data_IF_256227557700
#
_entry.id   IF_256227557700
#
_cell.length_a   1.000
_cell.length_b   1.000
_cell.length_c   1.000
_cell.angle_alpha   90.00
_cell.angle_beta   90.00
_cell.angle_gamma   90.00
#
_symmetry.space_group_name_H-M   'P 1'
#
loop_
_entity.id
_entity.type
_entity.pdbx_description
1 polymer ?
#
# COMPACT_ATOMS: atom_id res chain seq x y z
N UNK A 1 27.37 10.04 8.80
CA UNK A 1 27.53 8.92 8.36
C UNK A 1 26.34 8.25 7.35
N UNK A 2 26.03 8.67 6.17
CA UNK A 2 24.88 8.57 5.35
C UNK A 2 24.70 7.12 4.29
N UNK A 3 23.80 6.88 4.57
CA UNK A 3 23.54 5.39 4.33
C UNK A 3 23.62 5.58 2.80
N UNK A 4 23.51 4.54 1.82
CA UNK A 4 23.69 4.41 0.49
C UNK A 4 21.82 4.16 0.32
N UNK A 5 21.22 4.89 -0.22
CA UNK A 5 19.98 4.92 -1.46
C UNK A 5 20.27 3.53 -2.14
N UNK A 6 19.72 2.34 -1.93
CA UNK A 6 19.74 1.04 -2.69
C UNK A 6 18.74 1.38 -3.92
N UNK A 7 18.79 1.70 -5.14
CA UNK A 7 17.87 1.63 -6.41
C UNK A 7 17.23 0.00 -6.47
N UNK A 8 15.87 -0.16 -5.82
CA UNK A 8 15.40 -1.38 -6.13
C UNK A 8 15.01 -1.57 -7.77
N UNK A 9 16.43 -2.32 -8.46
CA UNK A 9 15.78 -2.54 -9.77
C UNK A 9 14.91 -3.65 -9.68
N UNK A 10 13.16 -3.16 -10.26
CA UNK A 10 13.11 -4.55 -10.52
C UNK A 10 12.94 -5.08 -11.68
N UNK A 11 13.39 -5.96 -11.45
CA UNK A 11 14.01 -7.32 -12.86
C UNK A 11 12.36 -7.45 -13.73
N UNK A 12 12.67 -7.22 -14.99
CA UNK A 12 11.95 -7.54 -15.71
C UNK A 12 11.20 -9.19 -15.39
N UNK A 13 9.69 -9.63 -15.28
CA UNK A 13 9.10 -10.34 -15.13
C UNK A 13 8.85 -10.89 -16.79
N UNK A 14 9.75 -11.60 -17.53
CA UNK A 14 9.85 -12.68 -18.68
C UNK A 14 8.02 -13.03 -18.72
N UNK A 15 7.35 -12.59 -20.00
CA UNK A 15 6.67 -12.95 -20.39
C UNK A 15 7.10 -12.97 -22.57
N UNK A 16 7.72 -14.58 -22.95
CA UNK A 16 7.57 -14.78 -23.88
C UNK A 16 6.14 -14.96 -24.63
N UNK A 17 5.90 -14.16 -26.01
CA UNK A 17 5.04 -14.11 -26.80
C UNK A 17 5.40 -13.52 -27.84
N UNK A 18 6.02 -13.70 -28.99
CA UNK A 18 6.23 -13.14 -29.99
C UNK A 18 5.16 -12.30 -31.22
N UNK A 19 6.23 -11.13 -31.54
CA UNK A 19 5.73 -10.74 -32.98
C UNK A 19 4.26 -9.82 -32.78
N UNK A 20 4.30 -8.32 -33.23
CA UNK A 20 4.09 -7.94 -34.95
C UNK A 20 3.99 -6.28 -34.71
N UNK A 21 4.73 -5.51 -35.08
CA UNK A 21 4.78 -4.55 -34.83
C UNK A 21 3.77 -3.37 -35.24
N UNK A 22 3.88 -2.05 -34.53
CA UNK A 22 3.29 -0.56 -35.27
C UNK A 22 2.06 -0.57 -35.43
N UNK A 23 0.77 0.16 -34.47
CA UNK A 23 0.21 0.86 -35.36
C UNK A 23 -0.43 2.20 -34.05
N UNK A 24 -0.25 3.26 -34.44
CA UNK A 24 -1.27 4.17 -33.36
C UNK A 24 -2.21 3.86 -32.75
N UNK A 25 -2.97 3.38 -31.93
CA UNK A 25 -4.73 2.76 -31.50
C UNK A 25 -4.34 3.38 -29.86
N UNK A 26 -5.98 3.54 -29.99
CA UNK A 26 -6.27 3.70 -28.74
C UNK A 26 -6.37 2.97 -27.39
N UNK A 27 -5.86 2.86 -26.41
CA UNK A 27 -5.75 2.00 -25.25
C UNK A 27 -6.84 1.97 -24.97
N UNK A 28 -7.65 0.89 -25.34
CA UNK A 28 -9.06 0.47 -24.61
C UNK A 28 -8.25 0.10 -23.21
N UNK A 29 -8.61 1.10 -22.20
CA UNK A 29 -8.12 0.37 -20.77
C UNK A 29 -9.55 -0.81 -20.84
N UNK A 30 -8.48 -1.73 -21.19
CA UNK A 30 -9.23 -3.06 -20.56
C UNK A 30 -9.69 -3.44 -18.70
N UNK A 31 -10.55 -3.67 -18.40
CA UNK A 31 -11.08 -3.81 -16.83
C UNK A 31 -9.54 -4.59 -16.55
N UNK A 32 -8.51 -5.83 -17.02
CA UNK A 32 -8.36 -6.35 -16.42
C UNK A 32 -7.03 -5.94 -15.89
N UNK A 33 -6.58 -4.72 -16.81
CA UNK A 33 -5.36 -4.00 -16.12
C UNK A 33 -5.46 -3.21 -14.99
N UNK A 34 -6.46 -3.05 -14.59
CA UNK A 34 -7.15 -1.33 -13.74
C UNK A 34 -6.92 -2.80 -12.26
N UNK A 35 -7.57 -3.76 -12.53
CA UNK A 35 -7.43 -4.79 -11.09
C UNK A 35 -6.33 -4.80 -10.98
N UNK A 36 -5.39 -5.23 -11.99
CA UNK A 36 -3.86 -6.03 -12.32
C UNK A 36 -2.69 -4.88 -11.01
N UNK A 37 -3.02 -3.65 -12.09
CA UNK A 37 -2.21 -2.36 -11.22
C UNK A 37 -2.86 -2.07 -9.66
N UNK A 38 -3.48 -2.70 -8.91
CA UNK A 38 -4.54 -2.15 -7.94
C UNK A 38 -4.08 -2.98 -6.84
N UNK A 39 -3.50 -4.81 -7.86
CA UNK A 39 -3.60 -5.53 -6.62
C UNK A 39 -1.69 -5.36 -6.48
N UNK A 40 -1.12 -4.34 -7.50
CA UNK A 40 0.20 -4.59 -7.16
C UNK A 40 0.75 -3.79 -5.99
N UNK A 41 -0.57 -2.30 -6.34
CA UNK A 41 -0.11 -1.17 -5.68
C UNK A 41 -0.66 -1.72 -4.12
N UNK A 42 -1.16 -2.55 -3.92
CA UNK A 42 -2.02 -3.25 -3.09
C UNK A 42 -1.09 -3.73 -1.62
N UNK A 43 -0.04 -5.08 -2.90
CA UNK A 43 1.10 -5.76 -2.58
C UNK A 43 2.10 -5.39 -2.07
N UNK A 44 2.36 -4.05 -2.57
CA UNK A 44 3.20 -3.29 -2.26
C UNK A 44 3.35 -2.45 -0.90
N UNK A 45 2.19 -2.13 -0.64
CA UNK A 45 1.57 -1.05 0.34
C UNK A 45 1.62 -2.42 1.94
N UNK A 46 1.14 -3.31 1.39
CA UNK A 46 0.97 -4.81 2.35
C UNK A 46 2.83 -4.78 2.92
N UNK A 47 3.42 -5.12 2.06
CA UNK A 47 4.48 -5.22 1.97
C UNK A 47 5.48 -4.08 2.59
N UNK A 48 5.08 -2.74 2.37
CA UNK A 48 5.91 -2.22 3.18
C UNK A 48 5.22 -1.92 4.54
N UNK A 49 3.88 -1.92 5.04
CA UNK A 49 3.69 -1.79 6.07
C UNK A 49 4.34 -3.12 7.23
N UNK A 50 4.54 -4.20 6.84
CA UNK A 50 5.01 -5.78 7.18
C UNK A 50 6.68 -4.93 7.82
N UNK A 51 7.38 -4.74 6.70
CA UNK A 51 8.58 -4.18 6.69
C UNK A 51 8.66 -3.13 7.49
N UNK A 52 8.05 -2.58 7.81
CA UNK A 52 7.64 -1.37 9.12
C UNK A 52 7.90 -1.87 10.31
N UNK A 53 6.76 -2.85 10.45
CA UNK A 53 6.37 -3.56 11.98
C UNK A 53 7.81 -4.00 11.97
N UNK A 54 8.33 -4.87 10.99
CA UNK A 54 9.80 -5.47 11.29
C UNK A 54 11.05 -4.69 11.49
N UNK A 55 10.47 -3.31 11.76
CA UNK A 55 12.16 -1.83 11.81
C UNK A 55 11.44 -2.15 13.16
N UNK A 56 10.76 -2.21 13.94
CA UNK A 56 10.20 -1.65 14.98
C UNK A 56 10.66 -2.88 16.07
N UNK A 57 11.93 -2.04 16.96
CA UNK A 57 12.58 -2.82 18.06
C UNK A 57 12.14 -3.71 19.03
N UNK A 58 10.67 -3.02 19.77
CA UNK A 58 10.10 -3.49 20.50
C UNK A 58 9.33 -4.69 19.77
N UNK A 59 8.82 -4.50 18.44
CA UNK A 59 8.42 -6.15 17.67
C UNK A 59 9.20 -7.03 18.01
N UNK A 60 10.38 -6.84 17.46
CA UNK A 60 10.92 -7.59 17.28
C UNK A 60 12.00 -9.06 19.04
N UNK A 61 11.34 -8.22 19.25
CA UNK A 61 11.77 -8.68 20.83
C UNK A 61 10.50 -9.61 21.68
N UNK A 62 9.63 -9.56 20.95
CA UNK A 62 8.65 -10.60 21.36
C UNK A 62 8.97 -12.07 20.72
N UNK A 63 8.35 -13.13 21.56
CA UNK A 63 8.21 -14.11 20.46
C UNK A 63 7.58 -14.58 19.40
N UNK A 64 7.84 -15.05 18.45
CA UNK A 64 7.25 -15.33 17.47
C UNK A 64 5.75 -15.08 17.19
N UNK A 65 5.09 -15.97 18.32
CA UNK A 65 3.37 -16.39 18.37
C UNK A 65 3.09 -14.73 18.16
N UNK A 66 3.78 -14.08 19.55
CA UNK A 66 2.81 -12.51 19.62
C UNK A 66 3.00 -11.85 18.66
N UNK A 67 4.67 -11.69 18.04
CA UNK A 67 4.46 -11.34 16.40
C UNK A 67 3.29 -11.57 15.52
N UNK A 68 3.00 -12.67 15.48
CA UNK A 68 1.80 -13.16 14.26
C UNK A 68 1.16 -12.53 15.07
N UNK A 69 0.37 -12.04 16.57
CA UNK A 69 -1.02 -12.57 16.70
C UNK A 69 -1.19 -10.60 16.38
N UNK A 70 0.07 -9.96 16.84
CA UNK A 70 -0.40 -8.67 16.62
C UNK A 70 -0.14 -8.22 14.64
N UNK A 71 0.53 -8.81 14.32
CA UNK A 71 0.39 -8.59 12.24
C UNK A 71 -0.95 -9.12 12.41
N UNK A 72 -1.89 -9.98 12.64
CA UNK A 72 -2.67 -10.81 12.36
C UNK A 72 -4.07 -9.47 13.07
N UNK A 73 -4.00 -8.99 14.26
CA UNK A 73 -4.91 -7.76 14.23
C UNK A 73 -4.41 -6.07 14.00
N UNK A 74 -3.60 -6.29 13.17
CA UNK A 74 -2.96 -4.76 12.69
C UNK A 74 -2.74 -4.38 11.48
N UNK A 75 -2.76 -5.76 10.63
CA UNK A 75 -2.35 -5.44 9.15
C UNK A 75 -3.00 -4.67 8.74
N UNK A 76 -4.70 -4.22 9.11
CA UNK A 76 -5.78 -3.97 7.98
C UNK A 76 -5.57 -2.41 8.49
N UNK A 77 -5.39 -1.88 9.41
CA UNK A 77 -4.81 -0.41 10.06
C UNK A 77 -3.90 -0.05 9.76
N UNK A 78 -2.64 -0.46 9.67
CA UNK A 78 -1.57 -0.30 9.33
C UNK A 78 -1.24 0.05 7.55
N UNK A 79 -2.12 -1.13 6.84
CA UNK A 79 -2.08 -1.47 5.40
C UNK A 79 -2.92 0.68 4.66
N UNK A 80 -3.91 0.66 6.18
CA UNK A 80 -4.53 2.31 5.73
C UNK A 80 -3.66 3.15 6.24
N UNK A 81 -3.13 3.81 7.08
CA UNK A 81 -2.03 4.54 7.28
C UNK A 81 -1.06 4.64 6.79
N UNK A 82 -0.24 3.31 5.81
CA UNK A 82 0.76 3.03 5.03
C UNK A 82 0.46 4.31 3.68
N UNK A 83 -0.67 3.20 3.17
CA UNK A 83 -1.71 4.20 1.96
C UNK A 83 -1.63 5.79 2.24
N UNK A 84 -1.96 6.31 2.95
CA UNK A 84 -2.65 7.42 3.12
C UNK A 84 -0.53 7.74 3.67
N UNK A 85 -0.06 7.84 4.42
CA UNK A 85 1.77 8.16 4.36
C UNK A 85 2.06 8.05 2.96
N UNK A 86 1.98 6.84 1.71
CA UNK A 86 2.87 7.02 0.51
C UNK A 86 1.76 7.92 -0.51
N UNK A 87 0.66 8.06 -0.25
CA UNK A 87 -0.36 9.00 -0.72
C UNK A 87 -0.96 8.15 -1.84
N UNK A 88 -1.24 6.73 -2.00
CA UNK A 88 -1.82 6.01 -2.78
C UNK A 88 -3.34 5.62 -2.29
N UNK A 89 -4.05 5.48 -3.87
CA UNK A 89 -5.44 5.19 -4.07
C UNK A 89 -5.86 6.36 -4.04
N UNK A 90 -5.49 7.47 -3.95
CA UNK A 90 -5.92 8.83 -3.99
C UNK A 90 -6.82 9.01 -5.56
N UNK A 91 -5.78 8.85 -6.40
CA UNK A 91 -5.89 9.31 -7.99
C UNK A 91 -6.92 8.16 -8.73
N UNK A 92 -6.98 7.11 -8.40
CA UNK A 92 -7.28 5.86 -9.19
C UNK A 92 -8.90 6.23 -9.09
N UNK A 93 -9.02 6.86 -10.30
CA UNK A 93 -10.24 7.12 -11.00
C UNK A 93 -10.87 5.68 -11.56
N UNK A 94 -11.86 5.12 -12.02
CA UNK A 94 -12.46 4.27 -12.26
C UNK A 94 -12.48 2.41 -11.91
N UNK A 95 -13.06 2.94 -10.33
CA UNK A 95 -13.77 1.52 -9.80
C UNK A 95 -15.17 3.14 -9.36
N UNK A 96 -16.02 3.21 -11.10
CA UNK A 96 -17.18 4.07 -11.05
C UNK A 96 -18.41 2.90 -10.44
N UNK A 97 -17.90 2.76 -8.75
CA UNK A 97 -19.33 2.23 -8.08
C UNK A 97 -19.99 3.00 -8.25
N UNK A 98 -21.39 3.32 -8.95
CA UNK A 98 -22.20 4.07 -8.71
C UNK A 98 -23.29 3.96 -7.03
N UNK A 99 -22.71 2.85 -6.00
CA UNK A 99 -22.69 3.27 -5.02
C UNK A 99 -21.75 4.07 -4.10
N UNK A 100 -22.24 4.70 -3.56
CA UNK A 100 -21.42 6.13 -2.88
C UNK A 100 -21.04 5.54 -1.44
N UNK A 101 -21.66 4.38 -0.93
CA UNK A 101 -21.58 3.86 0.26
C UNK A 101 -20.56 2.50 -0.23
N UNK A 102 -19.38 2.25 -1.17
CA UNK A 102 -19.14 0.91 -1.36
C UNK A 102 -17.98 1.27 -0.39
N UNK A 103 -17.13 -0.36 0.22
CA UNK A 103 -16.50 0.08 1.30
C UNK A 103 -14.84 0.64 0.70
N UNK A 104 -14.39 0.97 -1.03
CA UNK A 104 -13.45 1.04 -1.38
C UNK A 104 -13.67 2.72 -1.59
N UNK A 105 -14.75 3.35 -1.37
CA UNK A 105 -14.76 4.83 -1.65
C UNK A 105 -14.50 4.77 0.31
N UNK A 106 -15.66 4.22 0.96
CA UNK A 106 -15.01 4.46 2.51
C UNK A 106 -13.73 4.50 2.85
N UNK A 107 -12.65 3.60 2.19
CA UNK A 107 -11.41 3.25 2.32
C UNK A 107 -10.43 4.80 1.67
N UNK A 108 -11.26 5.00 0.51
CA UNK A 108 -10.67 6.55 0.24
C UNK A 108 -10.93 7.88 0.63
N UNK A 109 -11.81 7.48 0.99
CA UNK A 109 -12.09 9.08 2.12
C UNK A 109 -11.30 8.99 3.28
N UNK A 110 -11.11 7.79 3.68
CA UNK A 110 -10.57 8.00 4.85
C UNK A 110 -8.73 8.42 4.71
N UNK A 111 -8.37 7.69 3.27
CA UNK A 111 -6.98 7.86 3.32
C UNK A 111 -6.91 10.05 2.83
N UNK A 112 -8.09 10.31 2.19
CA UNK A 112 -8.08 12.02 1.57
C UNK A 112 -8.11 12.45 3.62
N UNK A 113 -8.80 12.12 4.27
CA UNK A 113 -8.90 13.04 5.55
C UNK A 113 -7.59 13.07 6.05
N UNK A 114 -6.80 11.89 6.35
CA UNK A 114 -5.46 12.29 6.95
C UNK A 114 -4.56 13.20 5.79
N UNK A 115 -5.02 13.27 4.57
CA UNK A 115 -4.21 13.89 3.93
C UNK A 115 -4.74 15.50 4.22
N UNK A 116 -5.89 15.70 4.26
CA UNK A 116 -6.61 17.25 4.76
C UNK A 116 -5.68 17.62 6.00
N UNK A 117 -5.31 16.69 7.14
CA UNK A 117 -4.35 16.97 7.93
C UNK A 117 -3.46 17.50 8.17
N UNK A 118 -3.14 17.12 7.06
CA UNK A 118 -1.19 17.22 7.00
C UNK A 118 -0.42 16.76 7.66
N UNK A 119 -0.58 15.65 8.31
CA UNK A 119 0.08 14.87 9.24
C UNK A 119 1.46 14.46 8.72
N UNK A 120 2.46 14.52 9.53
CA UNK A 120 3.79 14.53 9.01
C UNK A 120 4.14 12.76 9.34
N UNK A 121 6.01 12.46 8.63
CA UNK A 121 6.18 11.72 9.01
C UNK A 121 6.81 10.76 10.32
N UNK A 122 6.92 11.66 11.29
CA UNK A 122 6.76 11.18 12.79
C UNK A 122 5.44 10.58 13.35
N UNK A 123 4.16 11.66 12.99
CA UNK A 123 3.18 11.53 13.42
C UNK A 123 2.61 9.76 13.18
N UNK A 124 3.14 9.90 11.83
CA UNK A 124 2.18 8.63 11.14
C UNK A 124 3.29 7.41 11.51
N UNK A 125 4.16 7.50 11.91
CA UNK A 125 4.99 6.52 13.09
C UNK A 125 4.68 6.26 14.18
N UNK A 126 4.24 7.70 14.90
CA UNK A 126 3.41 7.48 16.25
C UNK A 126 1.87 6.98 16.00
N UNK A 127 1.87 7.10 15.06
CA UNK A 127 0.11 6.22 15.16
C UNK A 127 -0.10 4.88 14.57
N UNK A 128 0.95 4.52 13.80
CA UNK A 128 1.12 3.71 13.31
C UNK A 128 1.87 1.67 14.61
N UNK A 129 3.21 2.73 15.63
CA UNK A 129 3.19 2.43 16.75
C UNK A 129 2.04 2.35 18.14
N UNK A 130 1.49 3.30 17.91
CA UNK A 130 -0.22 2.97 18.52
C UNK A 130 -0.51 1.99 18.16
N UNK A 131 -1.08 1.82 16.81
CA UNK A 131 -2.08 0.70 16.43
C UNK A 131 -1.56 -0.65 16.78
N UNK A 132 -0.02 -0.93 16.69
CA UNK A 132 0.32 -2.26 17.21
C UNK A 132 0.44 -2.89 18.63
N UNK A 133 0.64 -1.42 19.34
CA UNK A 133 0.63 -1.65 21.01
C UNK A 133 -0.76 -1.17 21.84
N UNK A 134 -1.99 -0.82 21.38
CA UNK A 134 -2.99 -0.44 21.65
C UNK A 134 -3.81 -1.51 21.34
N UNK A 135 -3.87 -2.92 21.72
CA UNK A 135 -4.44 -3.95 21.62
C UNK A 135 -4.33 -4.93 23.56
#
# INVERSE_FOLDING_TARGET
MFLPQQSFNISKCSTSSDMSNNDETQISINEDNSSRVLCEIASFVLLESIRWLYSVPSFKALNEFDQLVLVEQSWSMLFILTSAEMKKFIDQNEIDSDDDDSPYQLFQSMIKEFMIHSIDQNEYTLMKLIVIFNN
#
